data_IF_438473677086
#
_entry.id   IF_438473677086
#
_cell.length_a   1.000
_cell.length_b   1.000
_cell.length_c   1.000
_cell.angle_alpha   90.00
_cell.angle_beta   90.00
_cell.angle_gamma   90.00
#
_symmetry.space_group_name_H-M   'P 1'
#
loop_
_entity.id
_entity.type
_entity.pdbx_description
1 polymer ?
#
# COMPACT_ATOMS: atom_id res chain seq x y z
N UNK A 1 -17.58 -0.73 -3.84
CA UNK A 1 -16.61 0.13 -3.95
C UNK A 1 -15.65 -0.15 -4.88
N UNK A 2 -14.72 0.87 -4.87
CA UNK A 2 -13.14 0.65 -5.75
C UNK A 2 -12.23 -0.31 -4.31
N UNK A 3 -11.61 -1.44 -4.78
CA UNK A 3 -10.63 -1.88 -4.16
C UNK A 3 -9.36 -1.57 -4.29
N UNK A 4 -9.00 -1.44 -3.50
CA UNK A 4 -7.07 -1.35 -3.03
C UNK A 4 -6.25 -1.91 -2.22
N UNK A 5 -5.60 -2.84 -3.28
CA UNK A 5 -4.44 -3.48 -3.05
C UNK A 5 -3.01 -3.58 -2.89
N UNK A 6 -2.43 -3.80 -1.56
CA UNK A 6 -0.78 -3.48 -1.06
C UNK A 6 -0.51 -5.15 -1.12
N UNK A 7 0.66 -4.90 -1.40
CA UNK A 7 1.65 -6.45 -1.71
C UNK A 7 2.08 -6.59 -0.88
N UNK A 8 1.97 -7.65 0.38
CA UNK A 8 3.45 -7.63 1.46
C UNK A 8 4.47 -7.44 1.53
N UNK A 9 4.75 -7.60 0.06
CA UNK A 9 5.97 -6.81 0.16
C UNK A 9 6.56 -5.48 0.10
N UNK A 10 6.13 -4.85 -0.22
CA UNK A 10 5.63 -3.14 -0.18
C UNK A 10 5.34 -3.20 0.98
N UNK A 11 5.01 -3.70 1.92
CA UNK A 11 4.70 -2.77 3.21
C UNK A 11 6.02 -2.92 4.07
N UNK A 12 6.87 -3.50 3.55
CA UNK A 12 8.36 -3.52 4.19
C UNK A 12 9.69 -3.40 3.56
N UNK A 13 9.65 -2.14 4.37
CA UNK A 13 11.51 -2.15 3.16
C UNK A 13 12.80 -2.75 3.85
N UNK A 14 12.43 -3.09 5.54
CA UNK A 14 13.43 -3.31 6.28
C UNK A 14 13.21 -4.51 7.02
N UNK A 15 12.29 -5.24 6.70
CA UNK A 15 12.06 -5.94 8.17
C UNK A 15 10.91 -7.38 7.22
N UNK A 16 11.60 -8.53 6.93
CA UNK A 16 10.76 -9.54 6.36
C UNK A 16 9.22 -9.37 6.96
N UNK A 17 8.38 -9.39 6.54
CA UNK A 17 7.04 -9.45 7.10
C UNK A 17 5.84 -10.39 6.40
N UNK A 18 5.92 -11.44 7.59
CA UNK A 18 4.70 -12.40 7.06
C UNK A 18 3.47 -12.74 7.00
N UNK A 19 2.86 -11.22 7.72
CA UNK A 19 1.38 -11.44 8.09
C UNK A 19 1.24 -9.76 7.73
N UNK A 20 -0.20 -9.14 6.76
CA UNK A 20 0.20 -7.44 6.62
C UNK A 20 -0.27 -7.18 8.50
N UNK A 21 -0.73 -7.78 8.57
CA UNK A 21 -1.54 -7.23 10.42
C UNK A 21 -0.46 -7.07 11.45
N UNK A 22 0.64 -7.34 11.06
CA UNK A 22 2.71 -6.96 11.76
C UNK A 22 2.16 -5.50 11.17
N UNK A 23 2.56 -5.02 10.00
CA UNK A 23 2.79 -4.10 9.41
C UNK A 23 1.55 -2.75 9.82
N UNK A 24 0.70 -3.58 9.66
CA UNK A 24 -0.83 -2.26 9.72
C UNK A 24 -2.32 -3.04 10.36
N UNK A 25 -2.55 -2.10 11.70
CA UNK A 25 -3.55 -2.52 12.23
C UNK A 25 -4.55 -1.92 11.82
N UNK A 26 -6.00 -2.63 12.11
CA UNK A 26 -7.20 -1.98 12.22
C UNK A 26 -7.91 -0.76 12.64
N UNK A 27 -7.88 -0.23 11.61
CA UNK A 27 -8.62 1.48 12.73
C UNK A 27 -7.07 2.37 12.50
N UNK A 28 -5.78 1.56 12.09
CA UNK A 28 -4.61 2.96 12.31
C UNK A 28 -4.56 3.52 10.81
N UNK A 29 -4.03 5.08 10.84
CA UNK A 29 -3.59 5.43 9.83
C UNK A 29 -2.59 5.46 9.22
N UNK A 30 -2.63 4.97 7.55
CA UNK A 30 -1.18 5.20 6.68
C UNK A 30 -0.98 5.42 6.22
N UNK A 31 0.24 6.05 5.63
CA UNK A 31 0.37 6.75 4.11
C UNK A 31 0.83 5.62 3.04
N UNK A 32 0.01 5.60 1.88
CA UNK A 32 0.02 4.97 0.99
C UNK A 32 0.60 5.79 -0.42
N UNK A 33 1.37 5.09 -0.80
CA UNK A 33 1.23 5.73 -2.61
C UNK A 33 0.30 5.06 -3.56
N UNK A 34 -0.38 5.83 -4.51
CA UNK A 34 -0.98 5.39 -5.60
C UNK A 34 -0.03 5.05 -7.09
N UNK A 35 0.42 3.51 -7.03
CA UNK A 35 1.28 3.12 -8.29
C UNK A 35 0.59 3.34 -9.57
N UNK A 36 -0.97 2.54 -9.31
CA UNK A 36 -1.67 2.62 -10.81
C UNK A 36 -3.17 2.58 -10.54
N UNK A 37 -4.08 3.05 -11.31
CA UNK A 37 -5.36 2.78 -11.47
C UNK A 37 -6.00 1.88 -12.36
N UNK A 38 -6.38 1.09 -11.96
CA UNK A 38 -7.08 0.61 -12.99
C UNK A 38 -8.79 0.40 -13.43
N UNK A 39 -9.26 1.75 -13.95
CA UNK A 39 -10.99 1.87 -14.28
C UNK A 39 -11.88 0.93 -14.80
N UNK A 40 -11.16 0.01 -15.17
CA UNK A 40 -12.14 -1.23 -15.73
C UNK A 40 -12.01 -2.31 -15.14
N UNK A 41 -11.29 -2.51 -14.47
CA UNK A 41 -11.38 -3.47 -13.14
C UNK A 41 -12.03 -3.14 -11.54
N UNK A 42 -11.50 -1.57 -11.47
CA UNK A 42 -12.26 -1.08 -9.97
C UNK A 42 -10.98 -1.48 -9.43
N UNK A 43 -10.25 -1.35 -9.44
CA UNK A 43 -8.51 -1.92 -8.49
C UNK A 43 -7.86 -0.52 -8.37
N UNK A 44 -7.48 -0.29 -7.18
CA UNK A 44 -6.24 0.70 -7.31
C UNK A 44 -4.93 -0.21 -6.60
N UNK A 45 -3.97 -0.05 -6.99
CA UNK A 45 -2.64 -0.96 -6.79
C UNK A 45 -2.10 0.72 -6.30
N UNK A 46 -1.23 -0.25 -4.67
CA UNK A 46 -0.65 0.74 -4.00
C UNK A 46 0.42 0.13 -3.01
N UNK A 47 1.25 0.82 -2.54
CA UNK A 47 2.27 0.56 -1.35
C UNK A 47 2.85 1.72 -0.70
N UNK A 48 3.23 0.94 0.36
CA UNK A 48 3.40 0.74 2.13
C UNK A 48 4.74 1.53 1.92
N UNK A 49 5.56 2.19 1.41
CA UNK A 49 7.26 2.96 1.19
C UNK A 49 7.02 4.40 2.28
N UNK A 50 8.06 4.40 2.96
CA UNK A 50 8.47 5.84 3.17
C UNK A 50 8.62 6.70 2.20
N UNK A 51 7.97 6.55 1.19
CA UNK A 51 8.00 7.47 0.34
C UNK A 51 7.41 9.07 0.59
N UNK A 52 8.41 9.90 1.35
CA UNK A 52 7.90 11.22 1.57
C UNK A 52 7.89 11.92 -0.07
N UNK A 53 6.82 12.49 -0.27
CA UNK A 53 6.50 12.54 -1.66
C UNK A 53 6.99 13.28 -2.57
N UNK A 54 7.58 12.38 -3.61
CA UNK A 54 7.98 12.91 -4.65
C UNK A 54 7.25 13.48 -6.18
N UNK A 55 7.04 14.27 -5.91
CA UNK A 55 6.30 15.22 -6.73
C UNK A 55 7.18 15.61 -7.37
N UNK A 56 7.30 15.15 -8.91
CA UNK A 56 7.84 15.93 -10.02
C UNK A 56 7.39 15.48 -11.40
#
# INVERSE_FOLDING_TARGET
GIEGLVHISEMGSNRRLNHARDAVQQGQEVRVRVLGVDPGKRRISLSMGSGSGGGA
#
